data_IF_649913742652
#
_entry.id   IF_649913742652
#
_cell.length_a   1.000
_cell.length_b   1.000
_cell.length_c   1.000
_cell.angle_alpha   90.00
_cell.angle_beta   90.00
_cell.angle_gamma   90.00
#
_symmetry.space_group_name_H-M   'P 1'
#
loop_
_entity.id
_entity.type
_entity.pdbx_description
1 polymer ?
#
# COMPACT_ATOMS: atom_id res chain seq x y z
N UNK A 1 0.73 -30.89 28.79
CA UNK A 1 -0.13 -30.18 29.38
C UNK A 1 0.40 -29.00 29.19
N UNK A 2 -0.02 -27.99 28.32
CA UNK A 2 -0.06 -26.34 28.83
C UNK A 2 -1.18 -26.16 28.17
N UNK A 3 -2.17 -25.27 29.15
CA UNK A 3 -2.88 -24.50 29.09
C UNK A 3 -2.28 -23.31 29.22
N UNK A 4 -2.13 -22.09 28.55
CA UNK A 4 -1.36 -20.58 28.59
C UNK A 4 -2.52 -19.77 27.70
N UNK A 5 -2.37 -19.02 28.60
CA UNK A 5 -3.23 -17.55 28.47
C UNK A 5 -2.25 -16.49 28.26
N UNK A 6 -2.83 -15.69 26.86
CA UNK A 6 -2.02 -15.03 26.59
C UNK A 6 -3.00 -13.62 26.46
N UNK A 7 -2.30 -12.23 26.71
CA UNK A 7 -2.45 -10.76 26.24
C UNK A 7 -2.04 -10.08 25.39
N UNK A 8 -2.79 -8.74 24.74
CA UNK A 8 -3.06 -8.50 23.00
C UNK A 8 -2.66 -6.91 23.91
N UNK A 9 -1.76 -6.17 23.81
CA UNK A 9 -2.14 -4.56 23.76
C UNK A 9 -1.42 -3.75 22.64
N UNK A 10 -2.17 -2.45 22.33
CA UNK A 10 -1.81 -2.00 21.47
C UNK A 10 -2.22 -0.46 21.54
N UNK A 11 -1.94 0.26 21.86
CA UNK A 11 -2.11 1.67 20.53
C UNK A 11 -0.34 2.85 21.13
N UNK A 12 -0.26 3.11 20.33
CA UNK A 12 0.71 4.54 20.56
C UNK A 12 0.34 6.19 20.15
N UNK A 13 0.34 7.19 21.14
CA UNK A 13 0.71 7.93 20.78
C UNK A 13 1.29 9.66 21.66
N UNK A 14 2.46 9.75 21.50
CA UNK A 14 3.19 10.80 21.72
C UNK A 14 3.99 11.44 22.53
N UNK A 15 5.00 11.75 23.02
CA UNK A 15 6.15 12.61 23.25
C UNK A 15 6.93 12.54 24.88
N UNK A 16 7.84 11.86 24.82
CA UNK A 16 9.17 12.89 25.60
C UNK A 16 8.86 13.47 26.58
N UNK A 17 9.59 12.20 28.47
CA UNK A 17 10.62 12.80 29.27
C UNK A 17 10.56 11.53 30.06
N UNK A 18 12.69 11.44 30.46
CA UNK A 18 12.50 10.33 31.14
C UNK A 18 12.08 11.36 33.24
N UNK A 19 11.34 10.23 33.54
CA UNK A 19 11.11 9.96 34.92
C UNK A 19 10.80 8.91 35.73
N UNK A 20 11.28 8.63 36.48
CA UNK A 20 11.57 7.39 37.63
C UNK A 20 10.25 7.36 38.01
N UNK A 21 9.27 6.06 38.23
CA UNK A 21 7.81 6.04 38.69
C UNK A 21 8.33 5.95 40.41
N UNK A 22 7.20 6.72 40.56
CA UNK A 22 6.65 6.73 42.18
C UNK A 22 6.56 5.44 42.78
N UNK A 23 7.12 5.09 44.24
CA UNK A 23 6.47 4.33 44.78
C UNK A 23 5.77 3.34 45.63
N UNK A 24 5.36 2.24 45.29
CA UNK A 24 4.23 1.89 45.58
C UNK A 24 3.71 1.50 47.14
N UNK A 25 2.36 1.76 47.20
CA UNK A 25 1.77 2.04 48.19
C UNK A 25 1.67 0.56 49.27
N UNK A 26 1.79 0.04 50.46
CA UNK A 26 2.04 -0.77 51.56
C UNK A 26 0.78 -1.90 51.36
N UNK A 27 0.59 -2.95 51.21
CA UNK A 27 -0.79 -3.92 51.52
C UNK A 27 -1.06 -3.54 53.09
N UNK A 28 -2.72 -3.66 52.86
CA UNK A 28 -2.84 -3.55 54.35
C UNK A 28 -2.74 -5.08 54.95
N UNK A 29 -2.83 -4.75 56.40
CA UNK A 29 -2.60 -5.84 57.18
C UNK A 29 -3.39 -7.08 57.68
N UNK A 30 -4.51 -7.01 57.25
CA UNK A 30 -6.06 -7.90 57.59
C UNK A 30 -6.71 -8.88 56.52
N UNK A 31 -6.16 -9.56 55.93
CA UNK A 31 -5.97 -10.92 55.33
C UNK A 31 -5.39 -12.28 55.61
N UNK A 32 -5.10 -12.43 56.62
CA UNK A 32 -3.82 -13.21 57.37
C UNK A 32 -5.24 -14.34 58.55
N UNK A 33 -6.33 -13.29 58.78
CA UNK A 33 -6.58 -14.26 60.04
C UNK A 33 -7.97 -15.35 59.18
N UNK A 34 -8.32 -15.17 57.89
CA UNK A 34 -9.38 -15.45 56.79
C UNK A 34 -8.98 -17.57 56.73
N UNK A 35 -7.85 -17.88 57.38
CA UNK A 35 -7.36 -19.31 56.44
C UNK A 35 -6.65 -19.87 57.76
N UNK A 36 -6.78 -19.69 58.90
CA UNK A 36 -6.27 -20.77 60.10
C UNK A 36 -6.73 -21.90 59.64
N UNK A 37 -7.65 -22.28 59.30
CA UNK A 37 -8.33 -23.71 59.37
C UNK A 37 -7.93 -24.25 57.72
N UNK A 38 -7.09 -24.71 57.62
CA UNK A 38 -6.55 -26.27 56.82
C UNK A 38 -4.92 -26.71 56.95
N UNK A 39 -5.03 -26.58 57.98
CA UNK A 39 -3.49 -27.61 58.29
C UNK A 39 -3.66 -29.10 57.83
N UNK A 40 -3.08 -29.11 56.95
CA UNK A 40 -2.48 -30.87 56.79
C UNK A 40 -1.56 -31.19 55.37
N UNK A 41 -0.15 -31.22 55.86
CA UNK A 41 1.36 -31.29 55.50
C UNK A 41 1.66 -31.07 54.49
N UNK A 42 3.22 -30.86 54.40
CA UNK A 42 4.33 -30.61 55.03
C UNK A 42 5.17 -29.39 55.06
N UNK A 43 5.97 -28.88 56.08
CA UNK A 43 6.59 -27.78 55.80
C UNK A 43 7.75 -27.70 54.61
N UNK A 44 8.49 -26.96 53.72
CA UNK A 44 9.11 -26.27 54.33
C UNK A 44 10.89 -26.08 54.60
N UNK A 45 11.31 -25.87 53.36
CA UNK A 45 13.03 -25.03 53.91
C UNK A 45 13.28 -24.09 52.75
N UNK A 46 13.01 -22.81 53.33
CA UNK A 46 14.25 -22.00 52.74
C UNK A 46 15.23 -21.36 53.28
N UNK A 47 16.02 -21.53 53.11
CA UNK A 47 17.94 -20.77 53.94
C UNK A 47 17.60 -19.41 53.92
N UNK A 48 17.99 -18.34 54.52
CA UNK A 48 18.26 -16.74 54.41
C UNK A 48 19.26 -16.62 53.77
N UNK A 49 19.19 -15.25 53.38
CA UNK A 49 19.80 -14.64 52.57
C UNK A 49 20.57 -13.58 53.82
N UNK A 50 22.27 -14.07 53.47
CA UNK A 50 23.18 -13.27 53.85
C UNK A 50 23.58 -12.09 53.79
N UNK A 51 23.78 -11.24 54.68
CA UNK A 51 24.20 -9.76 55.26
C UNK A 51 24.87 -8.79 54.33
N UNK A 52 24.75 -7.71 53.25
CA UNK A 52 25.64 -6.41 52.81
C UNK A 52 26.51 -5.51 54.48
N UNK A 53 27.83 -5.34 54.36
CA UNK A 53 28.08 -4.36 53.75
C UNK A 53 29.20 -4.26 53.25
N UNK A 54 30.35 -3.10 53.25
CA UNK A 54 30.22 -1.95 53.33
C UNK A 54 30.99 -1.14 52.87
N UNK A 55 30.97 0.38 52.22
CA UNK A 55 31.94 1.24 52.19
C UNK A 55 32.90 2.11 52.05
N UNK A 56 33.59 2.22 50.87
CA UNK A 56 35.37 3.01 51.11
C UNK A 56 35.05 4.40 50.43
N UNK A 57 34.64 5.65 50.79
CA UNK A 57 35.51 6.50 49.59
C UNK A 57 36.88 7.05 49.92
N UNK A 58 36.86 7.77 49.12
CA UNK A 58 37.88 9.15 49.21
C UNK A 58 38.38 9.75 47.81
N UNK A 59 38.42 10.60 47.86
CA UNK A 59 38.15 11.85 46.76
C UNK A 59 40.22 11.97 47.03
N UNK A 60 40.58 12.33 45.38
CA UNK A 60 41.81 13.67 45.28
C UNK A 60 42.03 14.02 44.26
N UNK A 61 41.96 15.20 43.50
CA UNK A 61 42.63 16.15 42.52
C UNK A 61 43.86 16.31 42.32
N UNK A 62 44.60 16.31 41.09
CA UNK A 62 45.63 16.80 40.85
C UNK A 62 45.97 17.04 39.07
N UNK A 63 46.07 18.60 38.81
CA UNK A 63 46.44 18.82 37.60
C UNK A 63 47.98 18.58 37.10
N UNK A 64 48.12 18.31 35.66
CA UNK A 64 49.32 19.01 34.70
C UNK A 64 50.81 19.18 35.25
N UNK A 65 51.51 18.60 34.72
CA UNK A 65 52.17 19.49 33.62
C UNK A 65 53.67 18.41 32.65
N UNK A 66 53.07 18.09 31.13
CA UNK A 66 53.80 18.45 30.35
C UNK A 66 55.55 18.43 29.88
N UNK A 67 55.70 16.75 29.46
CA UNK A 67 56.45 16.60 27.64
C UNK A 67 56.82 15.62 27.51
N UNK A 68 56.44 14.83 26.03
CA UNK A 68 57.09 14.65 25.19
C UNK A 68 57.20 12.94 25.32
N UNK A 69 56.66 11.65 24.63
CA UNK A 69 56.98 11.31 23.13
C UNK A 69 55.33 10.68 22.91
N UNK A 70 55.41 10.94 21.50
CA UNK A 70 55.08 10.26 20.28
C UNK A 70 53.39 9.19 20.68
N UNK A 71 52.53 9.47 19.40
CA UNK A 71 51.86 8.93 18.82
C UNK A 71 50.10 8.63 19.73
N UNK A 72 49.48 9.09 19.43
CA UNK A 72 47.36 9.25 19.47
C UNK A 72 47.22 9.05 17.59
N UNK A 73 46.09 8.29 17.27
CA UNK A 73 44.89 7.96 18.05
C UNK A 73 45.16 6.83 16.93
N UNK A 74 43.82 5.47 17.56
CA UNK A 74 43.10 4.71 17.00
C UNK A 74 42.13 5.35 16.17
N UNK A 75 41.74 5.63 14.77
CA UNK A 75 40.95 6.02 14.10
C UNK A 75 40.55 5.00 13.18
N UNK A 76 39.39 3.95 13.26
CA UNK A 76 38.62 2.93 12.64
C UNK A 76 37.60 3.44 11.62
N UNK A 77 38.58 4.17 10.74
CA UNK A 77 37.12 4.26 9.45
C UNK A 77 37.26 3.14 8.18
N UNK A 78 36.96 2.12 7.83
CA UNK A 78 36.71 1.38 6.30
C UNK A 78 38.14 1.36 5.47
N UNK A 79 38.67 0.41 4.82
CA UNK A 79 38.22 0.36 3.79
C UNK A 79 38.35 -1.69 3.14
N UNK A 80 37.73 -1.73 2.67
CA UNK A 80 38.18 -3.12 1.09
C UNK A 80 38.98 -3.96 1.41
N UNK A 81 38.42 -5.38 1.19
CA UNK A 81 39.19 -6.63 0.64
C UNK A 81 38.85 -7.12 -0.82
N UNK A 82 39.85 -6.67 -1.96
CA UNK A 82 39.91 -7.80 -2.31
C UNK A 82 39.02 -8.17 -3.64
N UNK A 83 39.39 -7.74 -4.69
CA UNK A 83 39.10 -8.65 -5.81
C UNK A 83 40.03 -9.87 -5.90
N UNK A 84 39.25 -10.81 -6.15
CA UNK A 84 39.85 -12.25 -6.91
C UNK A 84 39.20 -12.55 -8.49
N UNK A 85 40.19 -12.64 -8.93
CA UNK A 85 40.31 -13.10 -10.21
C UNK A 85 40.12 -15.02 -10.13
N UNK A 86 39.47 -15.69 -11.08
CA UNK A 86 39.26 -16.65 -11.22
C UNK A 86 38.80 -17.19 -12.95
N UNK A 87 39.09 -17.27 -13.92
CA UNK A 87 38.82 -18.32 -14.63
C UNK A 87 38.76 -19.53 -14.18
N UNK A 88 37.51 -20.30 -14.69
CA UNK A 88 37.97 -21.56 -15.45
C UNK A 88 36.63 -22.06 -15.34
N UNK A 89 35.75 -22.66 -16.45
CA UNK A 89 34.57 -23.00 -16.82
C UNK A 89 34.52 -24.61 -16.06
N UNK A 90 33.05 -24.26 -15.29
CA UNK A 90 32.26 -25.86 -15.73
C UNK A 90 31.34 -25.76 -15.48
N UNK A 91 29.54 -26.47 -16.13
CA UNK A 91 28.22 -26.40 -15.93
C UNK A 91 28.21 -26.48 -14.89
N UNK A 92 26.92 -25.85 -14.35
CA UNK A 92 25.18 -26.58 -14.21
C UNK A 92 24.33 -25.66 -13.50
N UNK A 93 23.23 -25.74 -14.38
CA UNK A 93 21.71 -25.06 -14.42
C UNK A 93 21.11 -24.67 -13.00
N UNK A 94 20.59 -23.59 -12.49
CA UNK A 94 19.07 -23.21 -12.58
C UNK A 94 18.70 -21.71 -12.53
N UNK A 95 17.93 -21.95 -13.44
CA UNK A 95 17.41 -20.34 -13.71
C UNK A 95 16.01 -20.49 -13.00
N UNK A 96 15.98 -19.08 -12.58
CA UNK A 96 14.76 -18.22 -12.45
C UNK A 96 14.52 -16.94 -13.37
N UNK A 97 13.39 -17.71 -14.02
CA UNK A 97 13.45 -16.13 -15.14
C UNK A 97 12.34 -14.95 -14.81
N UNK A 98 13.20 -13.98 -14.82
CA UNK A 98 12.75 -12.58 -14.48
C UNK A 98 12.07 -12.61 -15.74
N UNK A 99 10.76 -11.90 -15.47
CA UNK A 99 9.52 -12.16 -16.58
C UNK A 99 9.56 -10.57 -16.54
N UNK A 100 10.20 -10.22 -17.81
CA UNK A 100 10.38 -9.16 -18.88
C UNK A 100 9.22 -9.12 -19.15
N UNK A 101 7.91 -8.54 -19.08
CA UNK A 101 6.39 -8.66 -20.09
C UNK A 101 7.11 -7.31 -21.02
N UNK A 102 7.55 -7.61 -22.14
CA UNK A 102 7.16 -6.89 -23.29
C UNK A 102 6.07 -6.89 -24.04
N UNK A 103 4.92 -6.13 -23.34
CA UNK A 103 3.96 -6.05 -24.70
C UNK A 103 4.29 -5.35 -26.08
N UNK A 104 4.41 -6.16 -26.72
CA UNK A 104 4.83 -6.06 -28.15
C UNK A 104 2.90 -5.61 -28.53
N UNK A 105 2.49 -4.49 -28.84
CA UNK A 105 1.21 -4.18 -29.82
C UNK A 105 1.15 -4.28 -31.39
N UNK A 106 1.49 -5.64 -31.62
CA UNK A 106 1.61 -6.01 -32.73
C UNK A 106 0.67 -5.84 -33.65
N UNK A 107 -0.52 -6.26 -33.34
CA UNK A 107 -1.71 -7.01 -33.67
C UNK A 107 -2.26 -5.42 -34.05
N UNK A 108 -2.08 -4.22 -34.05
CA UNK A 108 -2.79 -3.37 -34.08
C UNK A 108 -2.49 -2.35 -35.31
N UNK A 109 -2.48 -3.12 -37.10
CA UNK A 109 -2.20 -2.19 -37.97
C UNK A 109 -3.12 -0.98 -37.64
N UNK A 110 -2.16 0.10 -37.24
CA UNK A 110 -2.52 1.58 -38.06
C UNK A 110 -2.87 1.94 -39.28
N UNK A 111 -3.52 2.38 -39.84
CA UNK A 111 -3.87 2.71 -41.39
C UNK A 111 -3.03 4.26 -41.09
N UNK A 112 -1.98 4.45 -41.50
CA UNK A 112 -1.46 5.68 -41.65
C UNK A 112 -2.49 6.68 -42.85
N UNK A 113 -3.15 7.15 -42.01
CA UNK A 113 -3.20 8.82 -42.87
C UNK A 113 -3.88 9.87 -42.13
N UNK A 114 -2.95 11.43 -42.53
CA UNK A 114 -3.46 12.73 -41.93
C UNK A 114 -2.37 12.88 -40.88
N UNK A 115 -1.74 13.70 -41.02
CA UNK A 115 -0.58 14.49 -40.00
C UNK A 115 -0.48 16.32 -40.18
N UNK A 116 -1.58 16.48 -40.96
CA UNK A 116 -2.23 17.93 -40.71
C UNK A 116 -3.17 18.20 -40.01
N UNK A 117 -3.82 17.29 -39.76
CA UNK A 117 -5.10 17.68 -38.58
C UNK A 117 -4.45 17.34 -37.31
N UNK A 118 -3.72 16.72 -36.81
CA UNK A 118 -2.97 16.89 -35.47
C UNK A 118 -2.12 17.97 -34.83
N UNK A 119 -1.99 19.17 -35.71
CA UNK A 119 -1.27 20.38 -34.80
C UNK A 119 -2.39 21.55 -34.92
N UNK A 120 -3.77 21.24 -35.16
CA UNK A 120 -4.86 22.30 -35.75
C UNK A 120 -5.73 21.86 -34.05
N UNK A 121 -5.60 20.55 -33.83
CA UNK A 121 -6.26 20.89 -32.06
C UNK A 121 -5.25 20.81 -31.24
N UNK A 122 -4.13 20.47 -31.09
CA UNK A 122 -3.04 21.00 -30.24
C UNK A 122 -2.81 22.29 -30.34
N UNK A 123 -3.59 22.82 -31.19
CA UNK A 123 -3.50 24.72 -30.99
C UNK A 123 -4.64 25.30 -30.27
N UNK A 124 -5.87 24.97 -30.51
CA UNK A 124 -6.99 24.47 -29.78
C UNK A 124 -6.98 24.55 -28.65
N UNK A 125 -6.44 23.73 -27.94
CA UNK A 125 -6.21 23.04 -26.84
C UNK A 125 -5.51 23.81 -26.03
N UNK A 126 -4.71 24.42 -26.20
CA UNK A 126 -3.78 25.47 -25.91
C UNK A 126 -4.05 26.79 -26.05
N UNK A 127 -4.97 27.24 -26.69
CA UNK A 127 -5.94 28.24 -26.54
C UNK A 127 -6.79 28.54 -25.41
N UNK A 128 -7.75 27.42 -25.28
CA UNK A 128 -8.54 27.00 -23.88
C UNK A 128 -7.85 26.43 -22.60
N UNK A 129 -6.46 27.26 -21.74
CA UNK A 129 -6.34 27.19 -20.46
C UNK A 129 -7.05 27.17 -19.53
N UNK A 130 -8.33 27.25 -19.72
CA UNK A 130 -9.62 27.23 -18.41
C UNK A 130 -9.74 25.82 -18.67
N UNK A 131 -9.90 25.17 -18.68
CA UNK A 131 -10.19 23.41 -18.48
C UNK A 131 -8.97 22.63 -18.48
N UNK A 132 -7.78 22.43 -17.75
CA UNK A 132 -7.21 21.80 -17.55
C UNK A 132 -7.45 20.79 -16.42
N UNK A 133 -8.32 21.04 -15.35
CA UNK A 133 -9.02 20.44 -14.61
C UNK A 133 -9.93 19.17 -15.03
N UNK A 134 -9.84 18.29 -14.46
CA UNK A 134 -10.55 17.18 -14.10
C UNK A 134 -11.91 17.59 -13.61
N UNK A 135 -12.80 17.93 -13.64
CA UNK A 135 -14.15 18.04 -13.75
C UNK A 135 -14.37 17.39 -12.67
N UNK A 136 -15.14 17.78 -11.56
CA UNK A 136 -15.71 16.80 -10.88
C UNK A 136 -14.52 15.75 -9.66
N UNK A 137 -13.89 16.57 -9.06
CA UNK A 137 -12.73 16.45 -8.08
C UNK A 137 -13.10 16.56 -6.62
N UNK A 138 -13.91 17.61 -6.59
CA UNK A 138 -14.60 17.79 -4.94
C UNK A 138 -16.13 16.50 -4.35
N UNK A 139 -16.42 15.94 -5.50
CA UNK A 139 -17.63 15.19 -5.40
C UNK A 139 -17.92 14.12 -5.16
N UNK A 140 -16.88 13.68 -5.32
CA UNK A 140 -16.91 11.95 -5.33
C UNK A 140 -16.30 11.08 -4.14
N UNK A 141 -15.27 11.70 -3.67
CA UNK A 141 -14.55 11.37 -2.65
C UNK A 141 -15.59 11.13 -0.90
N UNK A 142 -16.03 11.90 -1.13
CA UNK A 142 -17.19 12.36 0.24
C UNK A 142 -18.02 11.20 0.38
N UNK A 143 -18.45 10.67 -0.51
CA UNK A 143 -19.75 9.89 -0.55
C UNK A 143 -19.68 8.33 -0.29
N UNK A 144 -18.27 7.68 -0.29
CA UNK A 144 -17.65 6.40 -0.20
C UNK A 144 -17.92 6.13 1.32
N UNK A 145 -18.02 7.41 1.89
CA UNK A 145 -17.65 7.56 3.65
C UNK A 145 -19.29 7.15 4.56
N UNK A 146 -20.37 7.96 3.75
CA UNK A 146 -21.14 8.24 4.55
C UNK A 146 -22.91 7.76 3.47
N UNK A 147 -22.72 6.30 4.13
CA UNK A 147 -24.32 5.60 3.42
C UNK A 147 -25.55 6.52 3.75
N UNK A 148 -25.98 7.40 3.00
CA UNK A 148 -27.19 8.02 2.65
C UNK A 148 -27.45 8.42 1.51
N UNK A 149 -27.85 7.90 0.66
CA UNK A 149 -28.65 7.90 -0.80
C UNK A 149 -29.92 8.79 -0.73
N UNK A 150 -29.79 10.04 -0.16
CA UNK A 150 -31.29 10.43 -0.58
C UNK A 150 -31.97 10.91 -1.62
N UNK A 151 -32.06 10.61 -2.48
CA UNK A 151 -32.80 10.34 -3.48
C UNK A 151 -33.66 11.51 -3.61
N UNK A 152 -33.38 12.93 -3.86
CA UNK A 152 -34.57 14.15 -3.99
C UNK A 152 -35.25 13.63 -5.33
N UNK A 153 -35.89 12.64 -5.49
CA UNK A 153 -36.78 12.26 -6.72
C UNK A 153 -37.74 13.83 -6.97
N UNK A 154 -37.43 14.35 -7.92
CA UNK A 154 -38.84 15.55 -8.07
C UNK A 154 -39.36 14.47 -9.32
N UNK A 155 -40.71 13.93 -8.54
CA UNK A 155 -41.64 13.49 -9.62
C UNK A 155 -41.64 14.17 -10.76
N UNK A 156 -41.83 14.41 -12.45
CA UNK A 156 -43.04 14.61 -13.20
C UNK A 156 -42.56 13.07 -14.20
N UNK A 157 -43.68 12.38 -13.72
CA UNK A 157 -44.56 11.41 -14.46
C UNK A 157 -45.25 12.24 -15.56
N UNK A 158 -45.11 12.62 -17.31
CA UNK A 158 -45.69 12.32 -18.06
C UNK A 158 -45.17 12.80 -19.12
N UNK A 159 -46.20 12.13 -20.24
CA UNK A 159 -46.32 11.84 -21.49
C UNK A 159 -45.24 11.26 -22.67
N UNK A 160 -44.90 10.11 -22.63
CA UNK A 160 -44.18 9.44 -24.23
C UNK A 160 -45.52 10.10 -25.52
N UNK A 161 -44.46 10.58 -26.56
CA UNK A 161 -44.30 10.52 -27.84
C UNK A 161 -43.55 11.83 -27.76
N UNK A 162 -42.47 11.97 -28.57
CA UNK A 162 -41.66 12.85 -29.10
C UNK A 162 -40.16 13.42 -28.53
N UNK A 163 -39.88 12.24 -28.06
CA UNK A 163 -38.49 11.63 -26.95
C UNK A 163 -37.22 11.87 -27.94
N UNK A 164 -37.44 10.99 -28.99
CA UNK A 164 -36.04 10.64 -29.94
C UNK A 164 -35.00 11.29 -30.28
N UNK A 165 -35.43 12.45 -30.50
CA UNK A 165 -34.44 13.55 -30.40
C UNK A 165 -33.39 14.41 -29.43
N UNK A 166 -34.44 14.22 -28.39
CA UNK A 166 -33.78 14.33 -27.34
C UNK A 166 -32.94 13.44 -26.42
N UNK A 167 -33.46 12.25 -26.69
CA UNK A 167 -32.52 11.22 -26.17
C UNK A 167 -31.16 10.99 -26.78
N UNK A 168 -31.38 10.93 -28.32
CA UNK A 168 -29.91 11.09 -29.32
C UNK A 168 -28.87 11.94 -29.12
N UNK A 169 -29.23 13.28 -28.47
CA UNK A 169 -28.55 14.32 -28.14
C UNK A 169 -28.15 14.10 -26.76
N UNK A 170 -28.51 13.20 -26.07
CA UNK A 170 -28.06 13.07 -24.48
C UNK A 170 -27.19 12.17 -24.39
N UNK A 171 -27.56 11.21 -25.14
CA UNK A 171 -26.51 9.69 -25.74
C UNK A 171 -25.25 10.76 -26.66
N UNK A 172 -25.30 11.28 -27.16
CA UNK A 172 -24.01 11.66 -27.67
C UNK A 172 -23.42 12.76 -26.54
N UNK A 173 -23.91 13.49 -25.69
CA UNK A 173 -23.30 14.47 -24.94
C UNK A 173 -22.59 13.67 -23.55
N UNK A 174 -23.04 12.20 -23.08
CA UNK A 174 -22.27 11.35 -22.65
C UNK A 174 -21.03 10.73 -23.00
N UNK A 175 -21.18 10.41 -24.46
CA UNK A 175 -19.89 9.94 -25.22
C UNK A 175 -19.45 11.02 -25.46
N UNK A 176 -19.56 12.56 -25.73
CA UNK A 176 -18.60 13.42 -25.74
C UNK A 176 -17.91 13.95 -24.40
N UNK A 177 -18.96 13.44 -23.33
CA UNK A 177 -18.24 13.54 -21.63
C UNK A 177 -17.24 12.39 -21.30
N UNK A 178 -17.29 11.33 -21.87
CA UNK A 178 -16.41 10.32 -22.09
C UNK A 178 -15.05 10.62 -22.87
N UNK A 179 -15.25 11.44 -23.98
CA UNK A 179 -13.92 11.54 -24.85
C UNK A 179 -13.22 12.49 -23.84
N UNK A 180 -13.62 13.68 -23.70
CA UNK A 180 -13.60 14.89 -23.02
C UNK A 180 -12.45 14.18 -21.74
N UNK A 181 -13.53 13.47 -21.17
CA UNK A 181 -12.63 13.33 -19.49
C UNK A 181 -11.78 12.25 -19.85
N UNK A 182 -11.48 11.55 -20.94
CA UNK A 182 -10.38 10.96 -21.60
C UNK A 182 -8.66 11.81 -21.98
N UNK A 183 -9.63 12.18 -22.17
CA UNK A 183 -8.45 13.32 -23.05
C UNK A 183 -7.51 14.68 -21.95
N UNK A 184 -8.17 14.59 -20.97
CA UNK A 184 -8.39 15.57 -19.79
C UNK A 184 -7.34 14.36 -18.55
N UNK A 185 -7.77 13.39 -18.60
CA UNK A 185 -6.85 12.21 -17.83
C UNK A 185 -5.59 11.92 -18.44
N UNK A 186 -5.27 11.23 -20.25
CA UNK A 186 -4.32 11.21 -20.91
C UNK A 186 -3.25 12.43 -20.96
N UNK A 187 -3.88 14.07 -20.70
CA UNK A 187 -2.88 14.96 -20.11
C UNK A 187 -2.55 15.06 -19.31
N UNK A 188 -3.18 14.79 -17.82
CA UNK A 188 -2.70 14.49 -16.35
C UNK A 188 -1.05 13.14 -16.66
N UNK A 189 -1.62 12.29 -17.36
CA UNK A 189 -0.50 11.40 -17.56
C UNK A 189 0.20 11.54 -18.07
N UNK A 190 0.25 12.87 -19.47
CA UNK A 190 1.40 13.17 -20.00
C UNK A 190 2.18 13.98 -19.17
N UNK A 191 1.25 14.74 -18.15
CA UNK A 191 1.86 16.08 -17.35
C UNK A 191 3.25 14.68 -16.19
N UNK A 192 2.20 13.99 -15.82
CA UNK A 192 3.76 13.26 -14.66
C UNK A 192 4.04 12.36 -15.73
N UNK A 193 4.22 11.72 -16.71
CA UNK A 193 5.39 10.67 -17.12
C UNK A 193 6.14 11.04 -17.91
N UNK A 194 5.87 12.48 -18.72
CA UNK A 194 6.33 13.30 -19.71
C UNK A 194 7.25 14.46 -19.22
N UNK A 195 6.18 15.22 -18.81
CA UNK A 195 6.28 17.22 -18.90
C UNK A 195 7.39 17.19 -17.43
N UNK A 196 6.80 16.05 -16.49
CA UNK A 196 7.54 16.51 -14.83
C UNK A 196 9.01 16.06 -14.98
N UNK A 197 9.54 14.77 -15.57
CA UNK A 197 11.15 14.11 -15.57
C UNK A 197 11.69 15.45 -16.61
N UNK A 198 11.30 16.03 -17.76
CA UNK A 198 11.64 17.16 -18.40
C UNK A 198 11.90 18.38 -18.12
N UNK A 199 10.81 18.68 -17.17
CA UNK A 199 11.36 20.12 -16.48
C UNK A 199 12.26 19.76 -15.41
N UNK A 200 12.36 19.12 -14.20
CA UNK A 200 13.53 18.29 -13.54
C UNK A 200 14.92 18.26 -14.61
N UNK A 201 15.00 17.50 -15.66
CA UNK A 201 16.00 17.61 -16.00
C UNK A 201 16.05 18.68 -16.67
N UNK A 202 15.77 19.54 -17.35
CA UNK A 202 15.69 21.31 -17.49
C UNK A 202 16.06 22.13 -16.61
N UNK A 203 15.56 21.75 -15.44
CA UNK A 203 15.84 22.41 -14.16
C UNK A 203 17.58 22.07 -13.83
N UNK A 204 18.21 20.67 -13.79
CA UNK A 204 18.75 20.39 -13.46
C UNK A 204 20.38 20.84 -14.13
N UNK A 205 20.24 21.62 -15.62
CA UNK A 205 20.90 21.63 -16.31
C UNK A 205 21.31 23.48 -16.09
N UNK A 206 20.78 23.95 -14.98
CA UNK A 206 20.73 25.83 -14.45
C UNK A 206 21.28 25.46 -12.85
N UNK A 207 20.68 24.37 -12.29
CA UNK A 207 20.95 23.71 -11.10
C UNK A 207 21.33 22.36 -10.30
N UNK A 208 22.45 22.11 -10.65
CA UNK A 208 23.11 20.82 -10.81
C UNK A 208 22.92 19.95 -9.16
N UNK A 209 22.20 20.92 -8.27
CA UNK A 209 21.71 20.38 -6.66
C UNK A 209 20.61 19.11 -7.37
N UNK A 210 20.07 19.55 -8.00
CA UNK A 210 18.89 18.84 -8.63
C UNK A 210 19.13 17.39 -9.42
N UNK A 211 20.75 16.95 -9.12
CA UNK A 211 21.03 15.89 -9.73
C UNK A 211 21.40 14.61 -8.37
N UNK A 212 21.30 15.20 -6.97
CA UNK A 212 21.82 14.50 -6.03
C UNK A 212 20.77 13.30 -5.46
N UNK A 213 19.19 14.00 -5.91
CA UNK A 213 18.38 13.73 -5.15
C UNK A 213 17.91 12.22 -6.20
N UNK A 214 17.26 11.16 -5.47
CA UNK A 214 16.87 10.09 -5.61
C UNK A 214 16.05 10.01 -7.14
N UNK A 215 15.86 9.07 -8.19
CA UNK A 215 15.41 9.20 -9.72
C UNK A 215 14.16 9.10 -9.52
N UNK A 216 12.81 9.45 -8.92
CA UNK A 216 11.61 9.31 -8.97
C UNK A 216 10.85 10.08 -9.81
N UNK A 217 11.17 11.01 -10.21
CA UNK A 217 10.71 11.73 -12.14
C UNK A 217 10.64 10.61 -12.86
N UNK A 218 11.78 9.42 -13.34
CA UNK A 218 12.56 8.59 -14.49
C UNK A 218 11.49 7.81 -14.12
N UNK A 219 11.24 7.39 -12.80
CA UNK A 219 10.51 6.41 -12.18
C UNK A 219 9.35 6.05 -12.21
N UNK A 220 8.30 7.54 -11.77
CA UNK A 220 7.07 7.75 -12.24
C UNK A 220 6.73 7.96 -13.76
N UNK A 221 7.91 8.06 -14.20
CA UNK A 221 7.27 8.12 -15.76
C UNK A 221 7.59 6.60 -16.48
N UNK A 222 8.54 5.97 -15.79
CA UNK A 222 8.54 4.19 -16.38
C UNK A 222 7.22 3.41 -16.25
N UNK A 223 6.70 3.63 -15.09
CA UNK A 223 5.13 3.16 -14.57
C UNK A 223 4.37 3.37 -15.33
N UNK A 224 3.91 4.74 -16.02
CA UNK A 224 3.24 5.29 -16.56
C UNK A 224 2.98 4.89 -17.80
N UNK A 225 4.37 5.18 -18.31
CA UNK A 225 4.57 5.26 -20.17
C UNK A 225 3.55 4.31 -21.04
N UNK A 226 3.91 2.83 -20.76
CA UNK A 226 2.30 2.25 -20.74
C UNK A 226 1.22 2.52 -20.90
N UNK A 227 0.58 2.79 -19.87
CA UNK A 227 -0.75 3.14 -19.29
C UNK A 227 -0.94 4.55 -20.13
N UNK A 228 -0.20 5.59 -20.12
CA UNK A 228 -0.11 7.01 -21.10
C UNK A 228 -0.64 6.39 -22.99
N UNK A 229 0.02 5.37 -23.37
CA UNK A 229 0.06 5.00 -24.48
C UNK A 229 -1.36 4.16 -24.66
N UNK A 230 -1.79 3.56 -23.63
CA UNK A 230 -3.68 2.89 -24.17
C UNK A 230 -4.27 3.68 -24.05
N UNK A 231 -4.54 4.61 -22.59
CA UNK A 231 -5.66 5.64 -22.72
C UNK A 231 -5.08 7.31 -23.86
N UNK A 232 -4.12 6.98 -24.38
CA UNK A 232 -3.97 8.29 -25.77
C UNK A 232 -5.07 7.20 -27.05
N UNK A 233 -4.84 6.01 -26.99
CA UNK A 233 -5.51 5.16 -28.04
C UNK A 233 -6.76 5.43 -27.87
N UNK A 234 -7.39 4.97 -26.45
CA UNK A 234 -8.65 5.01 -25.92
C UNK A 234 -9.28 7.00 -26.66
N UNK A 235 -8.93 7.60 -26.10
CA UNK A 235 -8.94 8.97 -26.57
C UNK A 235 -8.72 9.15 -28.55
N UNK A 236 -8.04 8.64 -28.71
CA UNK A 236 -8.11 8.76 -30.06
C UNK A 236 -9.20 8.27 -30.92
N UNK A 237 -9.42 6.82 -30.63
CA UNK A 237 -10.26 6.04 -30.91
C UNK A 237 -12.02 6.97 -30.24
N UNK A 238 -12.32 7.25 -29.79
CA UNK A 238 -13.57 8.14 -28.77
C UNK A 238 -13.30 9.36 -29.99
N UNK A 239 -12.48 10.04 -29.95
CA UNK A 239 -12.68 11.65 -30.70
C UNK A 239 -13.26 11.08 -32.27
N UNK A 240 -12.31 10.07 -32.95
CA UNK A 240 -12.52 9.84 -34.39
C UNK A 240 -13.57 9.38 -34.04
N UNK A 241 -14.57 8.52 -33.29
CA UNK A 241 -15.84 8.50 -33.47
C UNK A 241 -16.45 9.44 -32.93
N UNK A 242 -16.97 10.15 -32.51
CA UNK A 242 -17.99 11.20 -32.85
C UNK A 242 -17.75 12.53 -33.84
N UNK A 243 -15.93 12.48 -34.04
CA UNK A 243 -16.47 13.26 -35.67
C UNK A 243 -16.83 12.38 -36.77
N UNK A 244 -17.65 11.34 -36.15
CA UNK A 244 -18.21 10.44 -37.49
C UNK A 244 -19.53 10.00 -36.72
N UNK A 245 -19.95 10.76 -35.71
CA UNK A 245 -21.14 10.22 -35.20
C UNK A 245 -22.15 9.94 -35.51
N UNK A 246 -22.72 10.61 -36.87
CA UNK A 246 -23.97 10.27 -37.42
C UNK A 246 -24.01 9.16 -38.35
N UNK A 247 -22.99 8.96 -38.71
CA UNK A 247 -22.83 7.20 -39.67
C UNK A 247 -22.79 5.78 -38.44
N UNK A 248 -22.40 6.41 -37.15
CA UNK A 248 -21.99 5.61 -36.08
C UNK A 248 -22.42 6.09 -34.77
N UNK A 249 -23.38 5.82 -34.46
CA UNK A 249 -23.76 6.48 -32.87
C UNK A 249 -23.43 5.74 -31.64
N UNK A 250 -22.57 4.69 -31.91
CA UNK A 250 -21.74 4.15 -30.83
C UNK A 250 -20.53 3.81 -30.15
N UNK A 251 -20.27 3.80 -28.91
CA UNK A 251 -19.09 3.72 -28.43
C UNK A 251 -18.36 2.10 -27.68
N UNK A 252 -19.23 1.62 -27.22
CA UNK A 252 -19.08 0.35 -26.50
C UNK A 252 -18.12 -1.07 -26.94
N UNK A 253 -17.78 -1.02 -28.74
CA UNK A 253 -17.15 -1.42 -29.00
C UNK A 253 -15.73 -1.31 -29.00
N UNK A 254 -15.37 0.15 -28.70
CA UNK A 254 -14.07 0.88 -28.21
C UNK A 254 -13.76 0.24 -27.17
N UNK A 255 -14.77 0.30 -26.05
CA UNK A 255 -14.35 0.00 -24.94
C UNK A 255 -14.23 -1.84 -24.59
N UNK A 256 -14.91 -2.40 -25.39
CA UNK A 256 -14.75 -3.85 -25.33
C UNK A 256 -13.49 -4.37 -25.69
N UNK A 257 -12.82 -3.50 -26.54
CA UNK A 257 -11.56 -3.97 -26.96
C UNK A 257 -10.68 -4.03 -26.26
N UNK A 258 -10.92 -2.59 -25.63
CA UNK A 258 -9.48 -2.25 -24.25
C UNK A 258 -9.89 -2.55 -23.08
N UNK A 259 -11.03 -3.00 -22.84
CA UNK A 259 -11.17 -3.58 -21.29
C UNK A 259 -10.34 -4.37 -20.67
N UNK A 260 -9.91 -5.44 -20.98
CA UNK A 260 -8.71 -6.46 -20.50
C UNK A 260 -7.44 -5.40 -20.74
N UNK A 261 -6.95 -4.79 -21.69
CA UNK A 261 -5.83 -4.23 -21.41
C UNK A 261 -5.97 -2.99 -19.94
N UNK A 262 -7.28 -2.51 -19.84
CA UNK A 262 -6.99 -1.50 -18.23
C UNK A 262 -6.35 -2.29 -16.85
N UNK A 263 -6.40 -3.96 -17.21
CA UNK A 263 -5.63 -4.38 -16.17
C UNK A 263 -4.26 -3.99 -16.01
N UNK A 264 -3.95 -3.69 -16.66
CA UNK A 264 -2.35 -3.31 -16.32
C UNK A 264 -2.16 -2.22 -15.81
N UNK A 265 -3.27 -1.07 -15.18
CA UNK A 265 -3.04 -0.32 -14.47
C UNK A 265 -3.11 -0.56 -12.75
N UNK A 266 -3.03 -1.95 -12.47
CA UNK A 266 -2.60 -2.40 -11.78
C UNK A 266 -0.93 -2.27 -11.13
N UNK A 267 -0.09 -2.47 -12.02
CA UNK A 267 1.09 -2.30 -12.04
C UNK A 267 1.78 -1.37 -11.33
N UNK A 268 0.95 0.15 -12.26
CA UNK A 268 1.39 1.48 -11.37
C UNK A 268 0.61 1.35 -9.97
N UNK A 269 -0.94 0.97 -10.07
CA UNK A 269 -1.12 1.23 -8.74
C UNK A 269 -0.41 0.34 -7.45
N UNK A 270 0.03 -0.82 -7.82
CA UNK A 270 1.17 -1.19 -6.64
C UNK A 270 2.36 -0.53 -6.24
N UNK A 271 3.03 0.14 -7.31
CA UNK A 271 3.65 0.87 -6.77
C UNK A 271 3.82 2.24 -6.56
N UNK A 272 2.56 2.69 -6.62
CA UNK A 272 1.82 4.11 -6.36
C UNK A 272 2.52 5.04 -5.15
N UNK A 273 2.24 4.12 -4.14
CA UNK A 273 2.17 4.28 -2.28
C UNK A 273 3.99 4.77 -2.14
N UNK A 274 4.60 3.48 -2.63
CA UNK A 274 6.05 3.54 -2.48
C UNK A 274 6.69 4.98 -3.43
N UNK A 275 6.38 4.96 -4.71
CA UNK A 275 6.61 6.21 -5.82
C UNK A 275 5.90 7.40 -4.95
N UNK A 276 5.14 7.52 -4.40
CA UNK A 276 4.79 8.94 -3.53
C UNK A 276 5.16 9.41 -2.60
N UNK A 277 5.98 8.39 -1.53
CA UNK A 277 6.50 8.22 -0.51
C UNK A 277 7.56 9.04 -0.59
N UNK A 278 8.30 8.23 -1.44
CA UNK A 278 9.83 9.19 -2.31
C UNK A 278 9.85 9.97 -2.40
N UNK A 279 8.60 10.50 -3.16
CA UNK A 279 8.52 12.06 -3.74
C UNK A 279 8.63 13.29 -2.05
N UNK A 280 7.65 12.32 -1.60
CA UNK A 280 7.63 13.32 -0.43
C UNK A 280 9.19 13.45 0.69
N UNK A 281 9.94 12.38 0.55
CA UNK A 281 11.23 11.96 1.54
C UNK A 281 11.95 12.77 0.41
N UNK A 282 12.10 12.73 -0.99
CA UNK A 282 13.17 13.50 -1.52
C UNK A 282 12.43 15.31 -1.14
N UNK A 283 11.73 15.94 -1.38
CA UNK A 283 11.44 16.96 -1.15
C UNK A 283 11.33 17.37 0.27
N UNK A 284 11.32 16.81 1.54
CA UNK A 284 11.98 16.80 2.53
C UNK A 284 13.42 17.06 2.76
N UNK A 285 13.89 16.30 1.86
CA UNK A 285 15.43 16.24 2.04
C UNK A 285 16.48 17.02 1.03
N UNK A 286 15.67 17.85 -0.07
CA UNK A 286 16.42 18.30 -0.63
C UNK A 286 15.63 19.18 -1.18
N UNK A 287 15.86 20.60 -0.35
CA UNK A 287 14.87 22.05 -1.06
C UNK A 287 14.66 22.40 -2.34
N UNK A 288 16.05 22.55 -2.95
CA UNK A 288 15.81 22.53 -4.65
C UNK A 288 14.87 21.92 -5.25
N UNK A 289 15.15 20.50 -4.97
CA UNK A 289 13.91 19.78 -5.94
C UNK A 289 12.43 20.53 -5.54
N UNK A 290 12.24 19.96 -3.96
CA UNK A 290 10.83 20.68 -3.36
C UNK A 290 10.35 21.58 -4.07
N UNK A 291 11.27 22.89 -4.10
CA UNK A 291 10.78 24.18 -5.06
C UNK A 291 10.69 23.78 -6.98
N UNK A 292 11.26 22.92 -6.95
CA UNK A 292 10.97 22.64 -8.69
C UNK A 292 9.86 21.99 -8.61
N UNK A 293 9.45 20.98 -7.85
CA UNK A 293 8.49 19.99 -7.61
C UNK A 293 7.00 21.45 -7.34
N UNK A 294 7.51 22.16 -7.01
CA UNK A 294 6.32 23.36 -5.96
C UNK A 294 5.82 24.08 -7.95
N UNK A 295 6.64 24.27 -8.61
CA UNK A 295 7.44 25.30 -9.57
C UNK A 295 6.27 25.05 -10.51
N UNK A 296 6.41 23.40 -10.75
CA UNK A 296 5.80 22.24 -11.57
C UNK A 296 4.52 22.44 -10.93
N UNK A 297 3.69 22.05 -9.98
CA UNK A 297 2.49 21.49 -9.44
C UNK A 297 1.91 23.01 -9.94
N UNK A 298 2.58 24.31 -9.49
CA UNK A 298 1.68 25.79 -9.77
C UNK A 298 1.30 25.65 -11.33
N UNK A 299 2.45 25.41 -12.46
CA UNK A 299 2.01 25.50 -13.59
C UNK A 299 1.27 24.48 -14.52
N UNK A 300 1.56 23.51 -13.78
CA UNK A 300 0.90 21.80 -14.39
C UNK A 300 -1.20 21.81 -13.47
N UNK A 301 -0.60 21.58 -12.72
CA UNK A 301 -1.79 21.45 -11.65
C UNK A 301 -2.55 22.16 -11.05
N UNK A 302 -2.35 23.58 -11.19
CA UNK A 302 -3.09 25.14 -10.35
C UNK A 302 -2.95 24.61 -8.94
N UNK A 303 -1.42 24.21 -8.71
CA UNK A 303 -1.00 24.41 -6.81
C UNK A 303 -1.64 23.09 -6.49
N UNK A 304 -2.33 21.86 -7.32
CA UNK A 304 -2.33 20.63 -6.34
C UNK A 304 -1.35 20.19 -6.82
N UNK A 305 -1.22 19.31 -5.45
CA UNK A 305 0.09 18.41 -5.32
C UNK A 305 0.33 17.55 -6.19
N UNK A 306 1.30 16.87 -6.81
CA UNK A 306 1.86 16.34 -7.58
C UNK A 306 1.78 14.36 -7.24
N UNK A 307 1.54 14.38 -5.91
CA UNK A 307 1.52 12.93 -5.15
C UNK A 307 -0.50 12.88 -5.46
N UNK A 308 -0.88 13.86 -5.36
CA UNK A 308 -2.42 13.87 -5.27
C UNK A 308 -2.70 13.50 -6.80
N UNK A 309 -1.97 13.39 -7.70
CA UNK A 309 -2.36 13.60 -9.27
C UNK A 309 -2.05 11.79 -9.07
N UNK A 310 -1.01 11.44 -8.83
CA UNK A 310 -0.93 10.09 -9.10
C UNK A 310 -2.75 9.31 -8.83
N UNK A 311 -3.32 9.31 -7.68
CA UNK A 311 -4.65 8.90 -7.98
C UNK A 311 -5.32 8.45 -9.04
N UNK A 312 -5.07 9.65 -9.68
CA UNK A 312 -5.75 10.00 -11.36
C UNK A 312 -6.54 8.48 -11.84
N UNK A 313 -5.18 7.49 -12.15
CA UNK A 313 -5.42 6.11 -12.59
C UNK A 313 -6.43 4.85 -11.63
N UNK A 314 -6.06 5.19 -10.50
CA UNK A 314 -7.00 4.29 -9.24
C UNK A 314 -8.64 5.18 -10.12
N UNK A 315 -8.79 6.79 -10.15
CA UNK A 315 -10.14 7.08 -9.82
C UNK A 315 -10.51 6.83 -11.55
N UNK A 316 -9.72 6.78 -13.00
CA UNK A 316 -10.14 6.74 -14.10
C UNK A 316 -10.71 5.26 -14.27
N UNK A 317 -10.25 4.02 -13.72
CA UNK A 317 -10.50 2.96 -13.36
C UNK A 317 -12.34 2.36 -12.81
N UNK A 318 -12.68 3.53 -11.71
CA UNK A 318 -14.03 3.41 -10.88
C UNK A 318 -14.85 4.51 -11.81
N UNK A 319 -14.47 5.29 -12.92
CA UNK A 319 -15.13 6.22 -13.46
C UNK A 319 -15.93 5.66 -14.48
N UNK A 320 -15.31 4.32 -15.66
CA UNK A 320 -15.67 4.08 -17.04
C UNK A 320 -17.14 3.28 -16.45
N UNK A 321 -17.11 2.69 -15.02
CA UNK A 321 -19.04 2.09 -15.21
C UNK A 321 -19.50 2.98 -14.59
N UNK A 322 -19.41 3.90 -14.40
CA UNK A 322 -20.23 5.38 -13.47
C UNK A 322 -20.80 5.78 -14.99
N UNK A 323 -19.66 6.07 -15.94
CA UNK A 323 -19.98 6.95 -17.11
C UNK A 323 -21.13 5.69 -18.31
N UNK A 324 -20.43 4.56 -18.37
CA UNK A 324 -21.39 3.38 -18.86
C UNK A 324 -23.09 3.27 -18.59
N UNK A 325 -22.79 3.46 -17.02
CA UNK A 325 -24.19 3.37 -16.35
C UNK A 325 -24.97 4.77 -16.81
N UNK A 326 -24.34 5.75 -16.79
CA UNK A 326 -25.36 7.08 -17.56
C UNK A 326 -25.38 7.00 -18.94
N UNK A 327 -24.58 6.70 -19.70
CA UNK A 327 -25.01 5.90 -21.33
C UNK A 327 -25.87 5.33 -21.27
N UNK A 328 -26.28 4.31 -20.83
CA UNK A 328 -27.15 2.98 -21.03
C UNK A 328 -28.17 3.75 -20.31
N UNK A 329 -28.86 4.84 -20.01
CA UNK A 329 -29.84 5.48 -19.44
C UNK A 329 -30.61 5.87 -20.83
N UNK A 330 -29.33 6.32 -22.13
CA UNK A 330 -29.88 6.85 -23.19
C UNK A 330 -29.82 6.29 -24.54
N UNK A 331 -29.35 4.72 -24.26
CA UNK A 331 -29.56 4.15 -25.36
C UNK A 331 -30.56 3.24 -25.43
N UNK A 332 -30.90 2.94 -26.45
CA UNK A 332 -32.45 2.20 -27.25
C UNK A 332 -32.53 0.88 -26.46
N UNK A 333 -33.42 0.34 -25.39
CA UNK A 333 -32.98 -0.76 -24.78
C UNK A 333 -33.27 -2.32 -26.18
N UNK A 334 -33.85 -1.94 -27.45
CA UNK A 334 -33.63 -2.88 -28.30
C UNK A 334 -32.50 -2.80 -29.13
N UNK A 335 -31.34 -2.12 -29.22
CA UNK A 335 -30.19 -1.64 -29.86
C UNK A 335 -29.01 -2.30 -29.63
N UNK A 336 -28.30 -2.89 -30.38
CA UNK A 336 -27.15 -3.84 -30.24
C UNK A 336 -26.12 -3.61 -29.72
N UNK A 337 -26.01 -1.96 -29.87
CA UNK A 337 -25.15 -0.59 -28.26
C UNK A 337 -25.91 -1.32 -27.21
N UNK A 338 -27.02 -0.96 -26.96
CA UNK A 338 -27.32 -1.04 -25.37
C UNK A 338 -26.67 -2.42 -24.95
N UNK A 339 -27.27 -3.82 -25.70
CA UNK A 339 -26.71 -5.06 -25.16
C UNK A 339 -24.92 -5.06 -25.22
N UNK A 340 -24.10 -4.73 -26.08
CA UNK A 340 -22.14 -4.32 -25.88
C UNK A 340 -22.44 -3.13 -25.05
N UNK A 341 -22.98 -2.02 -24.87
CA UNK A 341 -22.54 -1.24 -23.34
C UNK A 341 -22.97 -2.18 -22.41
N UNK A 342 -23.83 -2.98 -21.99
CA UNK A 342 -23.87 -3.20 -21.14
C UNK A 342 -23.05 -4.35 -20.71
N UNK A 343 -22.29 -5.41 -21.52
CA UNK A 343 -21.86 -5.99 -21.91
C UNK A 343 -20.20 -5.21 -21.47
N UNK A 344 -20.03 -4.25 -22.19
CA UNK A 344 -18.60 -3.30 -21.75
C UNK A 344 -18.87 -3.09 -20.17
N UNK A 345 -19.87 -2.47 -19.53
CA UNK A 345 -19.71 -2.03 -17.96
C UNK A 345 -19.41 -3.27 -17.38
N UNK A 346 -20.03 -4.59 -17.76
CA UNK A 346 -20.00 -5.62 -16.52
C UNK A 346 -18.71 -6.06 -16.91
N UNK A 347 -17.78 -6.06 -18.01
CA UNK A 347 -16.63 -6.09 -17.93
C UNK A 347 -15.33 -5.18 -17.54
N UNK A 348 -15.86 -4.01 -17.42
CA UNK A 348 -15.03 -2.57 -17.23
C UNK A 348 -15.25 -2.99 -14.98
N UNK A 349 -16.77 -3.66 -14.58
CA UNK A 349 -16.67 -3.92 -13.18
C UNK A 349 -15.94 -4.78 -12.94
N UNK A 350 -15.85 -5.97 -13.85
CA UNK A 350 -14.82 -7.00 -13.26
C UNK A 350 -13.54 -6.64 -13.56
N UNK A 351 -12.97 -5.94 -14.54
CA UNK A 351 -11.32 -5.03 -14.58
C UNK A 351 -10.89 -4.53 -12.80
N UNK A 352 -12.57 -3.40 -13.02
CA UNK A 352 -12.19 -3.05 -11.31
C UNK A 352 -12.11 -3.47 -10.20
N UNK A 353 -12.73 -4.96 -9.92
CA UNK A 353 -12.34 -5.58 -9.21
C UNK A 353 -11.47 -6.73 -9.27
N UNK A 354 -10.59 -6.64 -10.16
CA UNK A 354 -9.57 -7.96 -10.42
C UNK A 354 -8.50 -6.68 -10.52
N UNK A 355 -8.59 -5.58 -10.09
CA UNK A 355 -7.39 -5.00 -9.93
C UNK A 355 -7.81 -4.60 -8.55
N UNK A 356 -8.52 -4.57 -7.96
CA UNK A 356 -8.70 -4.17 -6.31
C UNK A 356 -8.20 -5.12 -5.64
N UNK A 357 -8.63 -6.69 -6.28
CA UNK A 357 -8.11 -7.96 -5.30
C UNK A 357 -6.37 -7.83 -5.42
N UNK A 358 -5.88 -7.89 -6.94
CA UNK A 358 -4.68 -7.78 -6.81
C UNK A 358 -3.98 -6.65 -6.13
N UNK A 359 -4.44 -5.36 -6.06
CA UNK A 359 -3.78 -4.51 -4.92
C UNK A 359 -3.72 -5.26 -3.38
N UNK A 360 -4.89 -5.36 -3.00
CA UNK A 360 -4.85 -6.45 -1.56
C UNK A 360 -4.05 -8.30 -1.54
N UNK A 361 -3.88 -8.55 -2.47
CA UNK A 361 -2.80 -9.81 -2.43
C UNK A 361 -1.80 -9.48 -3.10
N UNK A 362 -1.24 -8.06 -3.93
CA UNK A 362 -0.07 -7.63 -3.32
C UNK A 362 0.93 -6.88 -1.93
N UNK A 363 0.08 -6.19 -1.49
CA UNK A 363 -0.10 -5.89 -0.18
C UNK A 363 0.27 -7.10 0.75
N UNK A 364 -0.91 -8.01 0.80
CA UNK A 364 -0.66 -9.38 1.59
C UNK A 364 0.54 -9.42 1.74
N UNK A 365 0.84 -10.15 0.42
CA UNK A 365 2.34 -10.79 0.02
C UNK A 365 3.71 -9.66 0.30
N UNK A 366 3.85 -8.54 0.10
CA UNK A 366 4.62 -7.46 0.56
C UNK A 366 5.09 -8.10 2.27
N UNK A 367 3.83 -7.85 3.01
CA UNK A 367 3.99 -7.92 4.12
C UNK A 367 4.27 -9.44 4.45
N UNK A 368 4.03 -10.26 3.82
CA UNK A 368 4.67 -11.68 3.89
C UNK A 368 6.19 -11.63 3.89
N UNK A 369 6.94 -11.04 3.15
CA UNK A 369 8.12 -11.09 2.27
C UNK A 369 8.76 -10.04 3.38
N UNK A 370 8.31 -8.82 4.29
CA UNK A 370 8.52 -8.54 5.17
C UNK A 370 8.81 -9.58 6.43
N UNK A 371 7.93 -10.31 6.71
CA UNK A 371 8.21 -11.10 8.04
C UNK A 371 8.78 -12.41 7.38
N UNK A 372 9.22 -12.80 6.33
CA UNK A 372 10.37 -13.96 5.88
C UNK A 372 11.14 -13.00 6.24
N UNK A 373 11.84 -11.87 6.17
CA UNK A 373 12.72 -11.20 6.51
C UNK A 373 13.60 -11.62 7.88
N UNK A 374 12.33 -10.93 8.54
CA UNK A 374 12.57 -11.26 9.65
C UNK A 374 12.44 -12.60 10.66
N UNK A 375 12.46 -14.10 10.10
CA UNK A 375 12.92 -15.04 10.44
C UNK A 375 14.19 -15.55 10.68
N UNK A 376 14.45 -16.01 11.76
CA UNK A 376 16.01 -16.32 11.66
C UNK A 376 15.57 -18.14 11.95
N UNK A 377 15.13 -18.43 11.11
CA UNK A 377 14.91 -20.18 10.69
C UNK A 377 14.29 -20.39 8.95
N UNK A 378 14.83 -21.52 8.45
CA UNK A 378 14.60 -22.11 7.24
C UNK A 378 12.82 -22.06 6.90
N UNK A 379 12.17 -21.76 8.13
CA UNK A 379 10.78 -22.14 7.65
C UNK A 379 10.39 -21.03 6.36
N UNK A 380 9.79 -21.80 5.46
CA UNK A 380 8.87 -20.77 4.31
C UNK A 380 7.44 -20.55 4.67
N UNK A 381 7.68 -19.14 4.72
CA UNK A 381 5.61 -18.28 5.23
C UNK A 381 4.99 -18.36 3.79
N UNK A 382 5.94 -18.19 2.74
CA UNK A 382 5.61 -17.59 1.13
C UNK A 382 4.99 -19.27 0.33
N UNK A 383 3.72 -19.57 0.52
CA UNK A 383 3.28 -21.04 -0.18
C UNK A 383 1.87 -20.57 -0.99
N UNK A 384 1.64 -20.88 -1.79
CA UNK A 384 0.31 -20.72 -2.54
C UNK A 384 -0.52 -21.18 -1.65
N UNK A 385 -1.37 -20.16 -2.09
CA UNK A 385 -2.89 -20.03 -1.02
C UNK A 385 -2.87 -19.51 0.42
N UNK A 386 -1.67 -19.35 0.98
CA UNK A 386 -1.21 -18.83 2.33
C UNK A 386 -1.98 -17.56 2.44
N UNK A 387 -2.03 -16.75 3.26
CA UNK A 387 -2.41 -15.27 3.04
C UNK A 387 -2.47 -14.96 4.78
N UNK A 388 -1.36 -13.81 4.77
CA UNK A 388 -1.44 -13.16 6.24
C UNK A 388 -2.66 -12.63 6.51
N UNK A 389 -3.25 -13.22 7.45
CA UNK A 389 -4.70 -12.41 8.23
C UNK A 389 -3.80 -11.43 9.19
N UNK A 390 -3.25 -11.93 9.87
CA UNK A 390 -2.59 -10.83 11.71
C UNK A 390 -1.32 -11.27 11.88
N UNK A 391 -0.87 -10.04 12.36
CA UNK A 391 0.19 -10.48 12.83
C UNK A 391 0.86 -9.70 14.59
N UNK A 392 1.50 -10.01 15.35
CA UNK A 392 1.34 -8.92 16.49
C UNK A 392 2.01 -9.68 17.68
N UNK A 393 2.57 -8.36 18.79
CA UNK A 393 3.38 -9.23 19.62
C UNK A 393 1.84 -9.76 21.07
N UNK A 394 2.43 -10.29 21.56
CA UNK A 394 1.85 -11.01 22.67
C UNK A 394 2.52 -11.74 23.89
N UNK A 395 1.79 -11.30 24.96
CA UNK A 395 2.73 -11.84 26.71
C UNK A 395 2.45 -12.92 26.75
N UNK A 396 3.09 -14.00 26.85
CA UNK A 396 2.86 -15.33 27.08
C UNK A 396 2.96 -15.58 28.16
N UNK A 397 1.78 -15.59 29.54
CA UNK A 397 1.86 -16.18 30.62
C UNK A 397 2.69 -17.49 30.65
N UNK A 398 3.66 -17.81 31.55
CA UNK A 398 4.31 -18.93 31.93
C UNK A 398 4.06 -19.59 33.38
N UNK A 399 4.46 -20.51 33.80
CA UNK A 399 4.23 -20.53 35.37
C UNK A 399 4.90 -20.31 36.13
N UNK A 400 6.15 -19.17 36.06
CA UNK A 400 6.88 -18.55 36.59
C UNK A 400 6.98 -16.83 36.25
N UNK A 401 7.26 -16.76 35.13
CA UNK A 401 7.60 -15.71 34.15
C UNK A 401 6.55 -15.03 32.79
N UNK A 402 6.42 -14.09 32.64
CA UNK A 402 5.57 -13.37 31.64
C UNK A 402 6.93 -13.24 30.36
N UNK A 403 6.96 -14.20 28.93
CA UNK A 403 7.89 -13.82 27.99
C UNK A 403 6.75 -12.96 26.58
N UNK A 404 7.66 -12.21 26.15
CA UNK A 404 7.13 -11.82 24.57
C UNK A 404 7.03 -12.73 23.80
N UNK A 405 6.35 -12.97 22.92
CA UNK A 405 6.23 -13.95 21.96
C UNK A 405 5.30 -12.88 20.54
N UNK A 406 5.79 -13.63 19.65
CA UNK A 406 4.89 -12.73 18.12
C UNK A 406 4.35 -13.77 17.74
N UNK A 407 2.94 -13.75 17.00
CA UNK A 407 2.31 -14.80 16.81
C UNK A 407 1.63 -13.91 15.38
N UNK A 408 2.03 -14.79 14.69
CA UNK A 408 1.31 -14.66 13.02
C UNK A 408 0.62 -15.54 12.41
N UNK A 409 -1.27 -15.07 12.19
CA UNK A 409 -2.08 -15.44 11.94
C UNK A 409 -2.05 -15.92 10.38
N UNK A 410 -2.27 -17.00 9.91
CA UNK A 410 -2.48 -17.26 8.25
C UNK A 410 -4.13 -17.81 8.43
N UNK A 411 -4.27 -17.61 6.99
CA UNK A 411 -5.56 -18.57 6.50
C UNK A 411 -5.59 -20.25 6.83
N UNK A 412 -4.30 -20.37 7.01
CA UNK A 412 -4.30 -22.08 7.09
C UNK A 412 -3.53 -22.50 8.11
N UNK A 413 -2.56 -21.97 9.30
CA UNK A 413 -1.59 -21.87 10.48
C UNK A 413 -1.49 -20.37 11.06
N UNK A 414 -1.14 -20.72 12.27
CA UNK A 414 -1.10 -19.81 13.45
C UNK A 414 0.67 -20.38 13.76
N UNK A 415 1.59 -19.17 13.60
CA UNK A 415 3.10 -19.22 13.22
C UNK A 415 3.35 -18.30 15.05
N UNK A 416 3.53 -19.81 16.02
CA UNK A 416 4.35 -19.07 17.23
C UNK A 416 5.97 -18.74 17.07
N UNK A 417 6.29 -17.39 17.64
CA UNK A 417 7.32 -16.97 17.19
C UNK A 417 7.91 -16.57 18.40
N UNK A 418 9.13 -16.53 18.52
CA UNK A 418 9.53 -16.08 19.93
C UNK A 418 10.64 -14.91 19.55
N UNK A 419 11.27 -13.69 20.32
CA UNK A 419 11.83 -12.59 19.71
C UNK A 419 13.34 -13.49 19.67
N UNK A 420 14.09 -13.48 18.80
CA UNK A 420 15.72 -14.51 18.61
C UNK A 420 17.12 -13.39 20.23
N UNK A 421 16.81 -12.10 20.23
CA UNK A 421 17.10 -11.82 21.51
C UNK A 421 16.18 -10.32 21.96
N UNK A 422 16.41 -10.34 23.51
CA UNK A 422 14.93 -9.39 23.76
C UNK A 422 15.12 -8.13 23.05
N UNK A 423 14.40 -7.53 22.46
CA UNK A 423 14.18 -6.12 21.81
C UNK A 423 14.55 -6.46 20.29
N UNK A 424 14.72 -7.35 19.59
CA UNK A 424 15.10 -7.83 18.26
C UNK A 424 13.97 -7.90 17.73
N UNK A 425 13.58 -7.55 16.50
CA UNK A 425 12.64 -7.21 15.47
C UNK A 425 12.46 -9.08 15.02
N UNK A 426 13.94 -9.43 15.20
CA UNK A 426 13.91 -10.79 14.26
C UNK A 426 13.28 -11.91 15.30
N UNK A 427 12.83 -12.85 14.67
CA UNK A 427 12.05 -13.66 14.97
C UNK A 427 11.97 -15.05 15.13
N UNK A 428 12.41 -15.95 15.92
CA UNK A 428 12.84 -17.26 16.11
C UNK A 428 11.12 -18.20 16.28
N UNK A 429 10.76 -19.30 15.09
CA UNK A 429 9.92 -20.03 15.12
C UNK A 429 9.92 -21.29 16.33
N UNK A 430 9.10 -21.12 17.06
CA UNK A 430 8.94 -21.73 17.85
C UNK A 430 8.20 -23.40 17.78
N UNK A 431 6.86 -22.76 17.32
CA UNK A 431 6.11 -24.19 16.92
C UNK A 431 4.83 -23.59 15.74
N UNK A 432 4.40 -24.45 14.73
CA UNK A 432 3.47 -24.09 13.65
C UNK A 432 2.22 -24.91 14.11
N UNK A 433 1.13 -23.90 14.37
CA UNK A 433 -0.15 -24.90 14.81
C UNK A 433 -1.35 -24.68 13.56
N UNK A 434 -1.44 -25.71 12.98
CA UNK A 434 -2.13 -25.98 11.83
C UNK A 434 -3.85 -25.11 12.33
N UNK A 435 -4.03 -24.37 11.55
CA UNK A 435 -5.66 -24.11 12.31
C UNK A 435 -6.94 -24.87 12.36
N UNK A 436 -6.54 -26.09 11.93
CA UNK A 436 -7.55 -27.18 11.69
C UNK A 436 -7.03 -28.05 13.43
N UNK A 437 -6.40 -28.04 14.16
CA UNK A 437 -5.94 -28.10 15.13
C UNK A 437 -6.46 -27.54 16.47
N UNK A 438 -6.52 -26.23 16.12
CA UNK A 438 -6.81 -25.26 17.52
C UNK A 438 -8.90 -24.79 17.59
N UNK A 439 -8.12 -25.16 18.56
CA UNK A 439 -10.13 -24.25 19.61
C UNK A 439 -10.35 -23.46 19.61
N UNK A 440 -11.66 -23.21 19.48
CA UNK A 440 -12.02 -21.74 19.71
C UNK A 440 -11.67 -20.97 20.48
N UNK A 441 -10.82 -20.05 20.46
CA UNK A 441 -10.30 -19.19 21.36
C UNK A 441 -11.33 -18.62 22.68
N UNK A 442 -10.81 -19.19 24.32
CA UNK A 442 -11.71 -18.80 24.84
C UNK A 442 -11.16 -17.65 26.10
N UNK A 443 -12.38 -16.84 25.44
CA UNK A 443 -12.08 -15.26 25.75
C UNK A 443 -12.86 -15.43 27.93
N UNK A 444 -11.64 -14.89 28.41
CA UNK A 444 -12.39 -15.16 30.19
C UNK A 444 -13.13 -13.91 30.27
N UNK A 445 -14.13 -14.03 31.41
CA UNK A 445 -15.29 -13.54 31.57
C UNK A 445 -15.41 -12.25 32.10
N UNK A 446 -13.90 -11.87 32.91
CA UNK A 446 -14.05 -10.94 33.85
C UNK A 446 -13.45 -10.11 33.37
N UNK A 447 -13.61 -9.05 33.72
CA UNK A 447 -13.46 -7.28 33.08
C UNK A 447 -11.42 -7.06 32.99
N UNK A 448 -11.01 -7.81 34.45
CA UNK A 448 -9.87 -7.68 34.64
C UNK A 448 -8.71 -8.44 33.94
N UNK A 449 -9.55 -9.34 32.91
CA UNK A 449 -8.72 -9.97 32.61
C UNK A 449 -9.06 -9.99 30.61
N UNK A 450 -10.35 -8.77 30.43
CA UNK A 450 -10.30 -9.01 29.43
C UNK A 450 -9.92 -8.91 27.69
N UNK A 451 -8.50 -8.77 28.09
CA UNK A 451 -7.67 -8.63 26.50
C UNK A 451 -6.75 -9.88 26.71
N UNK A 452 -7.17 -11.07 27.56
CA UNK A 452 -6.95 -12.46 27.87
C UNK A 452 -7.39 -13.58 26.87
N UNK A 453 -6.72 -14.21 26.47
CA UNK A 453 -7.41 -15.20 25.67
C UNK A 453 -6.49 -16.69 25.24
N UNK A 454 -7.06 -17.59 25.85
CA UNK A 454 -6.71 -19.18 25.53
C UNK A 454 -6.31 -19.68 23.85
N UNK A 455 -5.59 -20.01 23.90
CA UNK A 455 -5.19 -21.30 22.70
C UNK A 455 -4.86 -22.98 22.79
N UNK A 456 -5.75 -23.47 22.31
CA UNK A 456 -6.09 -24.82 23.06
C UNK A 456 -5.98 -25.58 21.69
N UNK A 457 -4.88 -26.56 21.89
CA UNK A 457 -4.43 -27.03 20.26
C UNK A 457 -5.12 -29.00 20.97
N UNK A 458 -6.25 -28.93 20.09
CA UNK A 458 -6.66 -30.98 19.48
C UNK A 458 -5.83 -31.76 20.10
N UNK A 459 -4.36 -31.71 19.34
CA UNK A 459 -3.92 -32.90 19.46
C UNK A 459 -3.21 -32.77 20.97
N UNK A 460 -2.24 -31.73 21.22
CA UNK A 460 -1.41 -31.44 22.20
C UNK A 460 -1.63 -32.04 23.83
N UNK A 461 -3.86 -32.00 23.91
CA UNK A 461 -3.61 -32.36 24.93
C UNK A 461 -4.37 -34.04 25.55
N UNK A 462 -3.95 -35.15 24.95
CA UNK A 462 -4.01 -36.29 25.23
C UNK A 462 -2.60 -36.87 25.41
N UNK A 463 -1.32 -36.08 25.75
CA UNK A 463 -0.18 -37.19 26.35
C UNK A 463 0.08 -36.38 27.35
N UNK A 464 -0.61 -36.63 27.98
CA UNK A 464 -0.46 -36.29 29.40
C UNK A 464 -1.91 -36.45 30.38
N UNK A 465 -1.46 -37.99 30.97
CA UNK A 465 -2.46 -38.40 32.01
C UNK A 465 -1.42 -38.93 32.89
#
# INVERSE_FOLDING_TARGET
MVSGVAYVDSSEFFLMRSAIPPPVPPKPLHLVEKYRHLRNSPLRAVRPAPAPPIFGDRKSSVQCNDKRRATLPVLVKSQSFHRWHSENALHQSSSYSSLRHSFSFGDLRLSRRSSKWKKSILKKLNENRRYNYLPGHDSYFSERSSGVYSASESSEEEDVIYQEPQQKDKLYRVAEEMCRTEWAYVNTLKALSVDFPKFIESQSLINQRLLVQPDVPNEIARHLHALRKLHLEIAERLQSRLDSWTSRPQIADILLKVGHFLKMSRMFLQQKEELATQLIQNCRQYPDFAAAVHNFEKKHFGGLLLVHQLDCVHQRICRYPLLLSTYLKYCSPNSEEYESALEAKRLLESVALEIEHGLVEGDNLRKMFHLQRRLYSDYEIIQPGRKLLKEGEVMKHSRKEIHPRFLVLFNDILLYCAPVVHGSSMLRVRNVLPLETLDMPVLPKNDATSKEFHLRNLYLSVTNG
#
